data_IF_076395756800
#
_entry.id   IF_076395756800
#
_cell.length_a   1.000
_cell.length_b   1.000
_cell.length_c   1.000
_cell.angle_alpha   90.00
_cell.angle_beta   90.00
_cell.angle_gamma   90.00
#
_symmetry.space_group_name_H-M   'P 1'
#
loop_
_entity.id
_entity.type
_entity.pdbx_description
1 polymer ?
#
# COMPACT_ATOMS: atom_id res chain seq x y z
N UNK A 1 -1.89 -27.45 -13.87
CA UNK A 1 -2.87 -26.27 -13.24
C UNK A 1 -3.97 -25.53 -13.82
N UNK A 2 -4.56 -25.68 -13.26
CA UNK A 2 -6.02 -24.91 -13.83
C UNK A 2 -5.34 -23.20 -14.47
N UNK A 3 -5.81 -22.57 -15.33
CA UNK A 3 -5.36 -21.18 -16.08
C UNK A 3 -5.16 -20.06 -14.49
N UNK A 4 -6.61 -20.38 -13.64
CA UNK A 4 -7.06 -19.86 -12.02
C UNK A 4 -5.99 -20.10 -11.57
N UNK A 5 -5.36 -20.73 -11.29
CA UNK A 5 -4.79 -21.19 -10.18
C UNK A 5 -3.15 -20.29 -10.44
N UNK A 6 -2.79 -20.57 -11.57
CA UNK A 6 -1.33 -19.64 -12.53
C UNK A 6 -1.78 -18.02 -12.30
N UNK A 7 -2.60 -17.38 -12.85
CA UNK A 7 -3.40 -16.18 -12.51
C UNK A 7 -3.04 -16.11 -10.91
N UNK A 8 -3.76 -16.81 -9.99
CA UNK A 8 -3.57 -16.17 -8.80
C UNK A 8 -2.52 -16.15 -8.24
N UNK A 9 -1.65 -17.83 -8.43
CA UNK A 9 -0.43 -17.13 -8.57
C UNK A 9 0.57 -15.86 -8.40
N UNK A 10 0.47 -15.52 -10.07
CA UNK A 10 0.93 -14.46 -10.44
C UNK A 10 0.64 -13.06 -9.74
N UNK A 11 -0.91 -12.96 -9.43
CA UNK A 11 -1.36 -12.26 -8.82
C UNK A 11 -1.00 -11.89 -7.12
N UNK A 12 -0.30 -13.03 -6.68
CA UNK A 12 0.26 -13.17 -5.83
C UNK A 12 1.40 -12.66 -5.71
N UNK A 13 2.17 -13.04 -6.61
CA UNK A 13 3.77 -12.98 -6.45
C UNK A 13 3.82 -11.37 -6.98
N UNK A 14 2.90 -10.04 -7.82
CA UNK A 14 2.84 -8.82 -7.76
C UNK A 14 2.17 -8.24 -6.53
N UNK A 15 1.48 -8.59 -5.81
CA UNK A 15 1.21 -8.18 -4.61
C UNK A 15 2.20 -8.14 -3.57
N UNK A 16 2.55 -9.71 -3.24
CA UNK A 16 4.14 -9.53 -1.89
C UNK A 16 5.10 -8.84 -2.73
N UNK A 17 5.40 -8.22 -3.55
CA UNK A 17 6.27 -7.49 -4.17
C UNK A 17 6.88 -5.77 -4.59
N UNK A 18 4.89 -5.68 -4.89
CA UNK A 18 4.68 -4.37 -5.60
C UNK A 18 2.59 -4.07 -5.06
N UNK A 19 2.55 -4.79 -3.98
CA UNK A 19 1.32 -4.42 -3.46
C UNK A 19 1.33 -3.00 -3.29
N UNK A 20 1.66 -2.98 -1.61
CA UNK A 20 1.73 -1.61 -1.30
C UNK A 20 1.89 -0.08 -2.66
N UNK A 21 2.73 -0.45 -3.39
CA UNK A 21 3.17 0.76 -4.44
C UNK A 21 2.11 0.89 -5.43
N UNK A 22 1.48 -0.46 -5.68
CA UNK A 22 0.05 -0.33 -6.60
C UNK A 22 -1.02 0.37 -6.14
N UNK A 23 -1.23 -0.12 -4.84
CA UNK A 23 -2.05 0.74 -4.50
C UNK A 23 -2.15 2.11 -4.04
N UNK A 24 -1.35 2.84 -3.86
CA UNK A 24 -1.03 4.00 -4.27
C UNK A 24 -1.15 4.37 -5.78
N UNK A 25 -0.78 3.58 -6.48
CA UNK A 25 -0.92 4.32 -8.09
C UNK A 25 -1.86 3.91 -8.63
N UNK A 26 -3.19 3.11 -7.85
CA UNK A 26 -4.17 2.67 -7.68
C UNK A 26 -5.22 3.81 -8.06
N UNK A 27 -4.83 4.29 -6.40
CA UNK A 27 -5.45 5.71 -6.38
C UNK A 27 -5.52 6.80 -7.00
N UNK A 28 -4.20 7.38 -7.54
CA UNK A 28 -3.76 7.83 -8.35
C UNK A 28 -4.35 8.12 -9.51
N UNK A 29 -4.63 6.75 -10.02
CA UNK A 29 -4.76 6.62 -11.11
C UNK A 29 -6.38 6.97 -11.48
N UNK A 30 -7.45 6.82 -10.46
CA UNK A 30 -8.98 6.83 -10.14
C UNK A 30 -8.82 8.45 -10.24
N UNK A 31 -7.71 9.13 -9.16
CA UNK A 31 -7.31 10.35 -9.32
C UNK A 31 -7.63 11.09 -10.81
N UNK A 32 -6.67 10.35 -11.74
CA UNK A 32 -6.59 11.22 -12.85
C UNK A 32 -7.94 10.52 -13.70
N UNK A 33 -8.50 9.56 -13.73
CA UNK A 33 -10.01 9.48 -14.15
C UNK A 33 -10.73 10.54 -13.80
N UNK A 34 -11.09 10.36 -12.58
CA UNK A 34 -12.03 11.55 -11.84
C UNK A 34 -11.99 12.98 -12.21
N UNK A 35 -10.50 13.33 -12.68
CA UNK A 35 -10.15 14.64 -12.45
C UNK A 35 -9.63 15.06 -14.20
N UNK A 36 -9.68 14.08 -15.07
CA UNK A 36 -10.13 14.15 -16.51
C UNK A 36 -11.28 13.94 -16.78
N UNK A 37 -12.18 13.53 -16.17
CA UNK A 37 -13.67 13.70 -16.58
C UNK A 37 -14.12 14.84 -16.11
N UNK A 38 -13.54 15.05 -14.47
CA UNK A 38 -13.86 16.85 -14.67
C UNK A 38 -13.48 17.73 -15.32
N UNK A 39 -11.86 17.72 -16.22
CA UNK A 39 -11.43 18.50 -17.05
C UNK A 39 -12.27 18.59 -18.23
N UNK A 40 -12.90 17.37 -18.73
CA UNK A 40 -14.17 17.13 -19.82
C UNK A 40 -15.17 18.48 -19.67
N UNK A 41 -15.66 18.21 -18.60
CA UNK A 41 -16.98 18.56 -18.48
C UNK A 41 -16.83 20.60 -18.56
N UNK A 42 -16.14 20.41 -17.54
CA UNK A 42 -15.71 21.96 -17.61
C UNK A 42 -14.64 22.93 -18.47
N UNK A 43 -14.01 21.99 -19.64
CA UNK A 43 -13.45 22.25 -20.38
C UNK A 43 -13.81 23.96 -21.63
N UNK A 44 -15.14 23.33 -22.26
CA UNK A 44 -15.71 24.15 -22.89
C UNK A 44 -16.10 25.83 -22.56
N UNK A 45 -16.51 25.61 -20.70
CA UNK A 45 -16.63 27.27 -19.98
C UNK A 45 -15.22 27.35 -19.78
N UNK A 46 -14.29 26.58 -19.92
CA UNK A 46 -12.94 27.18 -19.42
C UNK A 46 -12.63 28.14 -20.44
N UNK A 47 -12.17 26.77 -21.60
CA UNK A 47 -11.47 27.25 -22.90
C UNK A 47 -12.54 28.55 -23.75
N UNK A 48 -13.87 28.37 -23.48
CA UNK A 48 -14.55 29.67 -23.98
C UNK A 48 -14.45 31.08 -23.56
N UNK A 49 -13.89 31.19 -22.16
CA UNK A 49 -13.71 32.29 -21.36
C UNK A 49 -12.44 32.74 -22.01
N UNK A 50 -11.37 31.82 -22.59
CA UNK A 50 -10.03 32.14 -23.39
C UNK A 50 -9.72 32.40 -25.05
N UNK A 51 -11.15 31.96 -25.52
CA UNK A 51 -11.04 31.76 -26.65
C UNK A 51 -10.61 30.60 -27.39
N UNK A 52 -9.78 29.41 -26.64
CA UNK A 52 -9.25 28.52 -26.96
C UNK A 52 -9.70 27.30 -27.22
N UNK A 53 -10.93 27.40 -27.75
CA UNK A 53 -11.87 26.08 -28.35
C UNK A 53 -11.42 24.96 -28.85
N UNK A 54 -10.22 25.16 -29.76
CA UNK A 54 -10.01 24.15 -30.42
C UNK A 54 -9.79 22.77 -29.87
N UNK A 55 -9.71 21.58 -30.87
CA UNK A 55 -9.45 20.26 -30.28
C UNK A 55 -7.85 20.48 -29.45
N UNK A 56 -7.11 21.22 -29.30
CA UNK A 56 -5.56 21.13 -28.77
C UNK A 56 -6.36 21.33 -27.61
N UNK A 57 -7.00 22.64 -27.22
CA UNK A 57 -7.05 23.34 -25.96
C UNK A 57 -7.93 22.22 -25.49
N UNK A 58 -8.93 21.49 -25.80
CA UNK A 58 -9.68 20.63 -24.76
C UNK A 58 -9.20 19.16 -24.29
N UNK A 59 -8.00 18.90 -25.19
CA UNK A 59 -7.14 17.58 -25.15
C UNK A 59 -6.14 18.55 -23.44
N UNK A 60 -5.83 19.76 -24.06
CA UNK A 60 -4.70 20.12 -22.91
C UNK A 60 -5.69 20.22 -21.48
N UNK A 61 -7.11 20.37 -21.58
CA UNK A 61 -7.98 20.95 -20.28
C UNK A 61 -7.89 19.79 -19.85
N UNK A 62 -7.88 18.26 -20.67
CA UNK A 62 -8.81 17.12 -19.67
C UNK A 62 -7.41 16.64 -19.30
N UNK A 63 -6.27 16.65 -20.08
CA UNK A 63 -4.55 16.09 -19.37
C UNK A 63 -4.53 16.81 -18.39
N UNK A 64 -4.78 17.80 -17.95
CA UNK A 64 -4.50 18.87 -16.90
C UNK A 64 -5.48 18.86 -16.07
N UNK A 65 -6.83 18.06 -15.90
CA UNK A 65 -7.60 18.10 -15.20
C UNK A 65 -7.03 16.55 -14.49
N UNK A 66 -6.66 15.86 -15.20
CA UNK A 66 -6.27 14.23 -15.10
C UNK A 66 -5.06 14.36 -14.08
N UNK A 67 -4.19 15.31 -14.68
CA UNK A 67 -3.04 15.71 -13.50
C UNK A 67 -3.08 15.88 -12.11
N UNK A 68 -3.83 17.67 -12.31
CA UNK A 68 -4.89 17.97 -11.22
C UNK A 68 -5.58 16.31 -10.49
N UNK A 69 -5.67 15.77 -10.60
CA UNK A 69 -6.82 14.72 -9.90
C UNK A 69 -5.85 14.27 -9.04
N UNK A 70 -4.82 13.61 -9.99
CA UNK A 70 -4.18 12.41 -9.75
C UNK A 70 -3.31 12.97 -8.31
N UNK A 71 -3.16 14.35 -8.44
CA UNK A 71 -2.02 14.87 -7.60
C UNK A 71 -3.36 15.57 -6.01
N UNK A 72 -4.27 15.69 -6.28
CA UNK A 72 -5.27 16.14 -5.33
C UNK A 72 -5.51 14.56 -4.85
N UNK A 73 -5.65 13.66 -5.39
CA UNK A 73 -5.97 12.44 -4.57
C UNK A 73 -4.97 12.00 -3.83
N UNK A 74 -3.66 11.78 -4.42
CA UNK A 74 -2.39 11.51 -3.27
C UNK A 74 -2.85 12.11 -2.36
N UNK A 75 -3.01 13.89 -2.26
CA UNK A 75 -2.90 14.71 -1.17
C UNK A 75 -4.09 13.84 0.03
N UNK A 76 -4.84 13.91 -0.53
CA UNK A 76 -6.73 13.63 -0.34
C UNK A 76 -6.33 12.56 1.05
N UNK A 77 -5.36 11.21 0.40
CA UNK A 77 -5.52 10.08 1.02
C UNK A 77 -4.30 9.83 1.62
N UNK A 78 -3.37 11.21 2.31
CA UNK A 78 -2.85 11.50 3.39
C UNK A 78 -3.44 12.18 4.43
N UNK A 79 -4.23 13.18 3.91
CA UNK A 79 -5.43 13.58 4.75
C UNK A 79 -6.71 12.98 5.33
N UNK A 80 -6.94 11.72 4.87
CA UNK A 80 -7.90 10.63 4.60
C UNK A 80 -7.33 9.75 6.07
N UNK A 81 -6.23 9.87 6.17
CA UNK A 81 -5.70 8.83 7.73
C UNK A 81 -5.23 9.55 8.99
N UNK A 82 -4.64 11.37 8.59
CA UNK A 82 -4.40 12.18 9.62
C UNK A 82 -4.94 12.84 9.89
N UNK A 83 -6.14 13.45 9.50
CA UNK A 83 -7.20 13.68 10.35
C UNK A 83 -7.97 12.85 11.45
N UNK A 84 -8.30 11.97 11.10
CA UNK A 84 -8.93 10.72 12.10
C UNK A 84 -7.76 11.14 12.93
N UNK A 85 -6.52 10.40 12.79
CA UNK A 85 -5.75 10.05 13.57
C UNK A 85 -5.38 11.11 14.69
N UNK A 86 -5.51 12.44 13.67
CA UNK A 86 -5.13 13.71 14.68
C UNK A 86 -6.21 13.53 15.62
N UNK A 87 -7.96 13.54 15.65
CA UNK A 87 -8.51 13.54 16.12
C UNK A 87 -8.61 12.76 17.55
N UNK A 88 -8.31 11.34 17.16
CA UNK A 88 -8.04 10.15 18.34
C UNK A 88 -6.43 10.65 19.26
N UNK A 89 -5.49 11.10 18.66
CA UNK A 89 -4.47 11.63 19.28
C UNK A 89 -4.67 12.53 19.83
N UNK A 90 -5.43 13.60 20.04
CA UNK A 90 -5.87 14.81 20.51
C UNK A 90 -6.83 13.98 21.62
N UNK A 91 -7.62 13.67 21.17
CA UNK A 91 -8.43 12.99 22.39
C UNK A 91 -7.91 12.30 23.42
N UNK A 92 -6.50 11.38 23.44
CA UNK A 92 -5.87 10.90 24.16
C UNK A 92 -5.14 12.07 24.77
N UNK A 93 -4.31 13.07 23.74
CA UNK A 93 -3.98 14.26 25.19
C UNK A 93 -5.11 14.47 25.88
N UNK A 94 -6.22 14.87 25.59
CA UNK A 94 -7.31 15.95 26.40
C UNK A 94 -7.20 14.88 27.73
N UNK A 95 -8.15 13.35 27.67
CA UNK A 95 -8.29 12.75 28.49
C UNK A 95 -7.95 11.75 29.11
N UNK A 96 -6.49 11.11 28.55
CA UNK A 96 -5.57 10.08 29.00
C UNK A 96 -4.10 10.67 29.66
N UNK A 97 -3.35 11.76 29.11
CA UNK A 97 -2.72 12.32 29.15
C UNK A 97 -2.66 13.57 29.99
N UNK A 98 -3.19 14.73 29.76
CA UNK A 98 -3.64 15.57 30.47
C UNK A 98 -4.01 15.57 32.11
N UNK A 99 -4.36 14.38 32.11
CA UNK A 99 -4.93 14.37 34.03
C UNK A 99 -3.84 13.96 34.36
N UNK A 100 -2.95 13.31 34.22
CA UNK A 100 -1.57 12.74 35.05
C UNK A 100 -0.32 14.51 35.56
N UNK A 101 -0.73 15.35 34.76
CA UNK A 101 -0.01 16.18 35.57
C UNK A 101 -0.23 17.56 35.50
N UNK A 102 -1.95 17.55 35.29
CA UNK A 102 -2.33 18.97 35.18
C UNK A 102 -4.19 18.61 35.61
N UNK A 103 -4.68 19.75 36.69
CA UNK A 103 -6.00 19.38 37.30
C UNK A 103 -6.70 20.32 35.76
N UNK A 104 -5.93 21.07 35.41
CA UNK A 104 -6.89 22.02 34.26
C UNK A 104 -5.74 23.13 33.97
N UNK A 105 -6.37 24.13 33.81
CA UNK A 105 -5.97 25.30 32.56
C UNK A 105 -5.35 25.27 30.90
N UNK A 106 -5.12 26.32 30.76
CA UNK A 106 -4.99 26.34 28.67
C UNK A 106 -4.02 25.12 28.54
N UNK A 107 -2.88 24.77 29.11
CA UNK A 107 -1.92 23.79 28.79
C UNK A 107 -2.26 22.62 28.15
N UNK A 108 -3.64 21.94 28.44
CA UNK A 108 -4.82 21.15 28.36
C UNK A 108 -4.79 20.98 26.47
N UNK A 109 -4.92 22.24 26.50
CA UNK A 109 -5.32 22.52 24.91
C UNK A 109 -3.93 22.30 23.92
N UNK A 110 -2.78 23.09 24.73
CA UNK A 110 -1.43 22.43 23.91
C UNK A 110 -1.14 21.21 23.46
N UNK A 111 -1.06 20.62 24.81
CA UNK A 111 -1.02 19.08 25.25
C UNK A 111 -2.23 18.27 23.92
N UNK A 112 -3.28 18.67 23.87
CA UNK A 112 -4.20 17.80 22.77
C UNK A 112 -3.26 18.45 21.31
N UNK A 113 -2.80 20.02 21.00
CA UNK A 113 -2.46 19.66 19.65
C UNK A 113 -1.30 18.81 19.16
N UNK A 114 -0.53 18.86 20.35
CA UNK A 114 0.80 18.31 20.31
C UNK A 114 0.28 16.49 19.83
N UNK A 115 -0.61 16.05 20.97
CA UNK A 115 -1.13 14.81 20.72
C UNK A 115 -1.53 14.23 19.62
N UNK A 116 -2.36 15.46 18.72
CA UNK A 116 -3.18 14.99 17.81
C UNK A 116 -1.85 15.12 16.68
N UNK A 117 -1.16 16.21 16.75
CA UNK A 117 -0.05 16.08 15.96
C UNK A 117 0.64 14.27 15.92
N UNK A 118 1.56 14.33 17.19
CA UNK A 118 1.59 12.80 16.92
C UNK A 118 0.76 11.84 16.50
N UNK A 119 -0.22 11.97 17.00
CA UNK A 119 -1.21 10.84 16.52
C UNK A 119 -1.65 10.78 14.77
N UNK A 120 -1.46 12.12 13.99
CA UNK A 120 -1.70 11.76 12.92
C UNK A 120 -0.48 11.70 11.92
N UNK A 121 1.02 12.06 12.53
CA UNK A 121 2.14 11.13 11.90
C UNK A 121 2.21 10.08 12.50
N UNK A 122 1.95 9.56 13.23
CA UNK A 122 1.42 7.73 13.86
C UNK A 122 0.97 6.69 12.77
N UNK A 123 -0.15 7.55 12.53
CA UNK A 123 -1.50 7.01 12.10
C UNK A 123 -1.24 6.85 10.47
N UNK A 124 -0.63 8.14 10.25
CA UNK A 124 0.13 8.04 8.69
C UNK A 124 1.05 7.13 8.56
N UNK A 125 1.93 7.04 8.98
CA UNK A 125 2.95 5.73 9.17
C UNK A 125 2.84 4.44 9.45
N UNK A 126 1.60 4.55 10.31
CA UNK A 126 1.54 2.89 10.76
C UNK A 126 0.41 2.64 9.48
N UNK A 127 -0.43 3.57 8.64
CA UNK A 127 -0.96 3.16 7.51
C UNK A 127 -0.23 2.46 6.41
N UNK A 128 1.08 3.26 5.90
CA UNK A 128 1.76 2.47 5.04
C UNK A 128 2.10 1.19 5.46
N UNK A 129 2.75 1.25 7.29
CA UNK A 129 3.20 -0.48 7.00
C UNK A 129 1.99 -1.28 7.08
N UNK A 130 1.09 -1.10 7.40
CA UNK A 130 -0.16 -1.94 7.24
C UNK A 130 -0.49 -2.71 6.11
N UNK A 131 -0.16 -1.33 5.08
CA UNK A 131 -0.38 -1.40 3.90
C UNK A 131 0.22 -2.46 3.25
N UNK A 132 1.78 -2.42 3.48
CA UNK A 132 2.92 -3.11 3.07
C UNK A 132 2.57 -4.63 3.91
N UNK A 133 2.22 -4.81 5.04
CA UNK A 133 2.10 -6.12 5.58
C UNK A 133 0.64 -6.75 5.23
N UNK A 134 -0.39 -6.13 4.92
CA UNK A 134 -1.76 -6.97 4.22
C UNK A 134 -1.10 -7.47 3.30
N UNK A 135 -0.39 -6.29 1.83
CA UNK A 135 -0.25 -6.46 0.56
C UNK A 135 0.37 -7.99 0.87
N UNK A 136 1.66 -8.02 0.93
CA UNK A 136 2.96 -9.10 1.03
C UNK A 136 1.82 -10.11 2.11
N UNK A 137 0.93 -10.33 3.34
CA UNK A 137 0.87 -11.34 3.83
C UNK A 137 -0.30 -12.11 2.55
N UNK A 138 -1.66 -11.67 2.10
CA UNK A 138 -2.35 -11.63 0.93
C UNK A 138 -1.32 -12.15 -0.53
N UNK A 139 -0.79 -11.58 -0.45
CA UNK A 139 0.17 -12.02 -1.82
C UNK A 139 0.95 -13.34 -1.39
N UNK A 140 1.41 -13.21 -0.13
CA UNK A 140 2.43 -14.92 0.15
C UNK A 140 1.24 -15.93 0.15
N UNK A 141 0.21 -15.79 0.82
CA UNK A 141 -1.21 -16.68 0.97
C UNK A 141 -1.33 -17.17 -0.58
N UNK A 142 -1.60 -16.03 -1.73
CA UNK A 142 -1.90 -16.80 -2.95
C UNK A 142 -0.46 -17.24 -3.74
N UNK A 143 0.57 -16.89 -3.46
CA UNK A 143 1.02 -17.35 -3.98
C UNK A 143 2.31 -18.44 -4.13
N UNK A 144 2.06 -18.68 -2.12
CA UNK A 144 2.25 -20.19 -1.60
C UNK A 144 1.29 -21.20 -1.87
N UNK A 145 0.20 -20.82 -2.71
CA UNK A 145 -1.03 -21.61 -2.68
C UNK A 145 -1.85 -22.10 -1.20
N UNK A 146 -0.97 -21.67 0.00
CA UNK A 146 -1.78 -21.56 1.22
C UNK A 146 -3.23 -21.38 1.26
N UNK A 147 -4.11 -20.39 0.36
CA UNK A 147 -5.97 -20.17 0.03
C UNK A 147 -6.04 -20.54 -1.36
N UNK A 148 -6.87 -21.42 -1.78
CA UNK A 148 -6.90 -22.01 -2.92
C UNK A 148 -8.31 -21.42 -3.04
N UNK A 149 -9.04 -21.75 -4.24
CA UNK A 149 -10.28 -21.53 -4.84
C UNK A 149 -11.33 -22.39 -3.95
N UNK A 150 -10.62 -23.67 -3.52
CA UNK A 150 -11.29 -24.84 -2.97
C UNK A 150 -11.53 -24.52 -1.85
N UNK A 151 -10.46 -23.62 -0.70
CA UNK A 151 -10.75 -23.49 -0.01
C UNK A 151 -11.86 -22.63 0.23
N UNK A 152 -11.74 -21.36 -0.22
CA UNK A 152 -12.63 -20.14 0.06
C UNK A 152 -14.03 -21.11 -0.16
N UNK A 153 -14.29 -21.78 -1.29
CA UNK A 153 -15.74 -22.28 -1.23
C UNK A 153 -16.13 -23.39 -0.68
N UNK A 154 -15.48 -24.05 -0.15
CA UNK A 154 -15.43 -24.61 1.15
C UNK A 154 -15.62 -23.83 2.57
N UNK A 155 -15.04 -22.99 2.91
CA UNK A 155 -15.29 -21.96 3.97
C UNK A 155 -16.74 -21.92 3.87
N UNK A 156 -17.09 -21.29 2.62
CA UNK A 156 -18.39 -20.26 2.22
C UNK A 156 -19.42 -21.55 2.45
N UNK A 157 -19.12 -22.99 2.11
CA UNK A 157 -20.39 -24.29 1.70
C UNK A 157 -20.47 -24.45 3.62
N UNK A 158 -19.43 -24.93 4.16
CA UNK A 158 -19.14 -25.14 5.31
C UNK A 158 -19.50 -23.86 6.85
N UNK A 159 -19.51 -22.48 6.18
CA UNK A 159 -19.44 -21.50 7.45
C UNK A 159 -18.35 -21.45 8.20
N UNK A 160 -17.18 -22.87 7.99
CA UNK A 160 -16.35 -22.75 8.95
C UNK A 160 -14.89 -21.96 8.49
N UNK A 161 -14.15 -21.08 9.53
CA UNK A 161 -12.53 -20.38 8.99
C UNK A 161 -11.72 -21.36 8.92
N UNK A 162 -11.92 -23.10 9.34
CA UNK A 162 -11.17 -23.60 9.66
C UNK A 162 -10.13 -24.27 8.24
N UNK A 163 -10.89 -24.07 6.90
CA UNK A 163 -10.17 -24.27 5.72
C UNK A 163 -9.02 -23.18 5.25
N UNK A 164 -9.10 -21.89 5.93
CA UNK A 164 -8.40 -20.56 5.61
C UNK A 164 -7.47 -20.83 6.52
N UNK A 165 -7.14 -21.18 8.00
CA UNK A 165 -6.84 -20.94 8.95
C UNK A 165 -5.25 -21.51 8.46
N UNK A 166 -4.51 -20.31 8.49
CA UNK A 166 -3.05 -20.41 7.87
C UNK A 166 -2.35 -20.94 9.18
N UNK A 167 -1.13 -21.78 8.90
CA UNK A 167 0.00 -22.29 9.36
C UNK A 167 0.86 -21.60 8.82
N UNK A 168 1.88 -20.79 9.34
CA UNK A 168 3.18 -20.10 8.55
C UNK A 168 4.21 -21.11 8.57
N UNK A 169 4.05 -22.17 9.88
CA UNK A 169 5.23 -23.13 9.87
C UNK A 169 5.02 -24.35 8.62
N UNK A 170 4.01 -24.21 7.86
CA UNK A 170 3.35 -25.27 7.09
C UNK A 170 4.13 -25.75 5.95
N UNK A 171 5.30 -26.67 5.76
CA UNK A 171 6.48 -27.20 4.83
C UNK A 171 5.32 -27.23 3.63
N UNK A 172 5.96 -26.82 2.66
CA UNK A 172 5.60 -26.91 1.28
C UNK A 172 6.21 -27.62 0.70
N UNK A 173 6.27 -28.55 -0.34
CA UNK A 173 7.42 -29.59 -1.12
C UNK A 173 7.72 -28.62 -2.58
N UNK A 174 8.89 -28.03 -2.44
CA UNK A 174 9.03 -26.79 -3.25
C UNK A 174 10.78 -27.28 -3.49
N UNK A 175 10.84 -27.83 -5.27
CA UNK A 175 11.86 -28.60 -5.54
C UNK A 175 12.61 -29.25 -4.72
N UNK A 176 11.70 -30.58 -4.59
CA UNK A 176 12.09 -31.59 -2.98
C UNK A 176 12.80 -31.66 -1.81
N UNK A 177 12.96 -29.55 -1.60
CA UNK A 177 12.96 -29.33 -0.16
C UNK A 177 11.79 -29.12 0.60
N UNK A 178 11.51 -29.42 1.62
CA UNK A 178 10.38 -28.82 2.41
C UNK A 178 10.57 -27.47 3.21
N UNK A 179 9.80 -26.34 2.59
CA UNK A 179 10.37 -25.16 2.93
C UNK A 179 8.88 -24.25 3.74
N UNK A 180 9.25 -23.50 4.32
CA UNK A 180 7.37 -22.99 4.41
C UNK A 180 7.62 -21.84 3.87
N UNK A 181 6.78 -22.12 2.80
CA UNK A 181 7.19 -21.28 1.81
C UNK A 181 6.66 -19.80 1.78
N UNK A 182 5.36 -20.00 2.32
CA UNK A 182 4.27 -18.66 2.88
C UNK A 182 4.99 -17.71 3.86
N UNK A 183 5.34 -18.21 4.89
CA UNK A 183 6.68 -17.70 5.68
C UNK A 183 8.01 -16.97 5.49
N UNK A 184 8.62 -17.37 3.98
CA UNK A 184 9.59 -17.57 3.13
C UNK A 184 9.61 -15.79 2.45
N UNK A 185 8.01 -16.31 1.70
CA UNK A 185 7.11 -15.49 1.24
C UNK A 185 6.64 -14.34 1.48
N UNK A 186 6.39 -13.54 2.94
CA UNK A 186 5.38 -13.30 3.28
C UNK A 186 7.14 -12.11 4.22
N UNK A 187 7.85 -12.74 4.89
CA UNK A 187 8.90 -12.28 5.46
C UNK A 187 9.84 -11.51 3.73
N UNK A 188 10.05 -11.98 2.59
CA UNK A 188 10.63 -11.41 1.71
C UNK A 188 10.03 -10.26 0.63
N UNK A 189 8.66 -10.44 1.18
CA UNK A 189 7.63 -9.13 0.55
C UNK A 189 7.41 -8.26 1.14
N UNK A 190 7.73 -8.34 2.88
CA UNK A 190 7.35 -7.13 3.41
C UNK A 190 9.01 -6.72 3.49
N UNK A 191 10.22 -7.37 3.29
CA UNK A 191 11.70 -6.76 3.32
C UNK A 191 11.67 -5.77 2.19
N UNK A 192 10.96 -6.80 0.95
CA UNK A 192 11.55 -6.07 -0.22
C UNK A 192 10.47 -4.44 -0.54
N UNK A 193 9.33 -4.42 -0.04
CA UNK A 193 8.30 -3.13 0.23
C UNK A 193 8.69 -2.52 0.74
N UNK A 194 9.23 -2.60 2.18
CA UNK A 194 9.69 -1.78 2.98
C UNK A 194 11.23 -1.49 2.53
N UNK A 195 11.58 -1.70 1.60
CA UNK A 195 13.13 -1.19 0.79
C UNK A 195 14.19 -1.64 1.19
N UNK A 196 14.32 -2.71 1.50
CA UNK A 196 15.46 -3.50 1.49
C UNK A 196 16.31 -3.38 0.15
N UNK A 197 15.22 -3.91 -0.84
CA UNK A 197 16.29 -3.87 -2.12
C UNK A 197 16.61 -2.73 -2.62
N UNK A 198 16.10 -1.08 -2.35
CA UNK A 198 16.85 0.02 -2.52
C UNK A 198 17.55 0.27 -1.84
N UNK A 199 18.22 -0.28 -0.75
CA UNK A 199 18.86 0.15 0.64
C UNK A 199 20.70 -0.20 -0.18
N UNK A 200 20.77 -1.00 -1.32
CA UNK A 200 21.86 -1.73 -2.08
C UNK A 200 22.66 -2.81 -0.91
N UNK A 201 21.72 -3.38 -0.08
CA UNK A 201 21.57 -4.34 0.61
C UNK A 201 22.34 -5.75 0.25
N UNK A 202 20.91 -5.95 -0.84
CA UNK A 202 20.90 -6.97 -1.69
C UNK A 202 22.43 -6.91 -2.78
N UNK A 203 22.63 -5.89 -3.15
CA UNK A 203 24.36 -5.57 -3.94
C UNK A 203 25.56 -6.44 -2.81
N UNK A 204 25.40 -5.51 -1.22
CA UNK A 204 25.86 -6.21 -0.36
C UNK A 204 26.32 -7.84 -0.23
N UNK A 205 25.10 -8.18 -0.30
CA UNK A 205 24.62 -9.87 0.19
C UNK A 205 25.10 -10.72 -1.42
N UNK A 206 24.89 -9.88 -2.21
CA UNK A 206 25.51 -10.12 -3.78
C UNK A 206 27.34 -10.63 -3.57
N UNK A 207 27.35 -9.44 -3.10
CA UNK A 207 28.92 -9.63 -3.05
C UNK A 207 29.24 -10.35 -2.13
N UNK A 208 28.92 -11.02 -0.82
CA UNK A 208 29.61 -11.69 -0.47
C UNK A 208 29.21 -13.40 -0.83
N UNK A 209 28.54 -13.43 -1.42
CA UNK A 209 28.17 -14.74 -2.34
C UNK A 209 28.80 -15.22 -3.33
N UNK A 210 29.83 -16.51 -2.92
CA UNK A 210 30.90 -16.41 -3.97
C UNK A 210 29.72 -17.17 -5.28
N UNK A 211 29.88 -16.79 -6.63
CA UNK A 211 29.77 -16.94 -7.77
C UNK A 211 28.07 -15.49 -8.32
N UNK A 212 27.79 -14.98 -7.46
CA UNK A 212 27.16 -13.40 -7.85
C UNK A 212 28.00 -12.50 -8.25
N UNK A 213 28.73 -12.12 -7.70
CA UNK A 213 29.75 -10.85 -7.58
C UNK A 213 30.09 -10.75 -9.47
N UNK A 214 29.75 -11.21 -10.49
CA UNK A 214 30.21 -11.25 -11.56
C UNK A 214 29.04 -11.37 -12.50
N UNK A 215 27.84 -10.85 -12.31
CA UNK A 215 26.59 -10.30 -13.00
C UNK A 215 26.14 -9.17 -12.77
N UNK A 216 26.72 -8.39 -11.75
CA UNK A 216 26.36 -7.20 -10.97
C UNK A 216 27.69 -6.25 -11.38
N UNK A 217 28.74 -6.45 -12.13
CA UNK A 217 29.57 -5.54 -12.67
C UNK A 217 31.06 -5.75 -13.49
N UNK A 218 30.63 -5.75 -14.51
CA UNK A 218 30.87 -5.39 -15.51
C UNK A 218 30.63 -3.99 -16.65
N UNK A 219 30.32 -2.88 -16.52
CA UNK A 219 30.39 -2.19 -17.44
C UNK A 219 31.38 -1.11 -17.21
N UNK A 220 32.53 -0.99 -17.88
CA UNK A 220 33.60 -0.65 -18.35
C UNK A 220 33.59 -1.28 -19.82
#
# INVERSE_FOLDING_TARGET
MALVDIGLLLVGLVLVFFGAALSVYAVSLLGFLIGAGGGYVLAPTVLGAFGAQGLVGFAVAVIVGGLLGAALSYVALSFATAIPSFVVGAYIGLYVITPVFTEGGLIRYLVAAVAGIAGAVLGFTLTKFALVFITSFVGAALASGAVTVANLTTARDSFSPEPILFDPLATTPFVGFEVPLFGVLFVLGILSQVGLFRLGWVAKIATVLPGVGSVVGDDE
#
